data_IF_150983118568
#
_entry.id   IF_150983118568
#
_cell.length_a   1.000
_cell.length_b   1.000
_cell.length_c   1.000
_cell.angle_alpha   90.00
_cell.angle_beta   90.00
_cell.angle_gamma   90.00
#
_symmetry.space_group_name_H-M   'P 1'
#
loop_
_entity.id
_entity.type
_entity.pdbx_description
1 polymer ?
#
# COMPACT_ATOMS: atom_id res chain seq x y z
N UNK A 1 4.59 -1.86 5.84
CA UNK A 1 2.91 -2.82 6.04
C UNK A 1 2.68 -2.63 4.84
N UNK A 2 2.42 -4.42 3.69
CA UNK A 2 1.48 -4.51 2.90
C UNK A 2 0.23 -5.29 3.14
N UNK A 3 -1.19 -5.14 2.63
CA UNK A 3 -1.99 -5.95 2.37
C UNK A 3 -2.00 -6.46 1.13
N UNK A 4 -2.26 -7.56 0.66
CA UNK A 4 -1.90 -8.50 -0.73
C UNK A 4 -3.74 -9.11 -0.72
N UNK A 5 -4.21 -9.33 -1.37
CA UNK A 5 -5.21 -10.49 -2.45
C UNK A 5 -4.68 -10.54 -3.52
N UNK A 6 -6.04 -11.24 -4.09
CA UNK A 6 -5.72 -11.78 -5.57
C UNK A 6 -6.01 -10.63 -6.82
N UNK A 7 -6.51 -9.60 -5.97
CA UNK A 7 -7.17 -8.28 -7.51
C UNK A 7 -6.36 -7.13 -6.66
N UNK A 8 -5.72 -6.69 -5.68
CA UNK A 8 -5.35 -5.59 -5.19
C UNK A 8 -4.30 -5.81 -4.26
N UNK A 9 -3.08 -5.20 -3.77
CA UNK A 9 -1.55 -5.29 -3.09
C UNK A 9 -1.38 -3.49 -2.83
N UNK A 10 -1.24 -3.34 -1.20
CA UNK A 10 -1.75 -1.93 -0.95
C UNK A 10 -0.63 -1.97 0.16
N UNK A 11 0.46 -0.93 -0.18
CA UNK A 11 1.98 -1.09 0.80
C UNK A 11 1.54 0.91 0.96
N UNK A 12 1.92 0.78 2.48
CA UNK A 12 1.62 1.76 3.74
C UNK A 12 2.60 2.83 3.61
N UNK A 13 3.04 3.41 3.70
CA UNK A 13 3.94 4.87 4.10
C UNK A 13 3.81 5.08 5.40
N UNK A 14 2.46 5.29 5.47
CA UNK A 14 2.29 5.15 7.23
C UNK A 14 0.94 4.58 7.64
N UNK A 15 0.52 4.20 8.71
CA UNK A 15 -0.06 3.70 9.15
C UNK A 15 -1.16 4.34 10.42
N UNK A 16 -1.16 3.43 11.76
CA UNK A 16 -1.87 4.23 12.62
C UNK A 16 -1.15 5.13 13.40
N UNK A 17 -1.44 6.45 12.52
CA UNK A 17 -1.21 7.65 12.99
C UNK A 17 -2.19 8.60 12.90
N UNK A 18 -2.87 9.59 13.58
CA UNK A 18 -3.88 10.67 12.90
C UNK A 18 -3.37 11.14 11.57
N UNK A 19 -4.73 11.75 10.77
CA UNK A 19 -4.67 12.30 9.83
C UNK A 19 -3.89 13.58 9.49
N UNK A 20 -3.54 14.15 10.54
CA UNK A 20 -3.06 15.92 11.20
C UNK A 20 -1.78 15.51 10.88
N UNK A 21 -1.10 14.32 11.29
CA UNK A 21 0.46 13.82 11.38
C UNK A 21 0.54 13.50 10.31
N UNK A 22 0.36 12.80 9.43
CA UNK A 22 0.20 11.81 8.47
C UNK A 22 1.53 13.30 7.36
N UNK A 23 1.02 14.65 6.99
CA UNK A 23 2.67 14.91 6.31
C UNK A 23 3.56 15.21 6.48
N UNK A 24 3.52 14.98 7.88
CA UNK A 24 4.57 15.21 9.00
C UNK A 24 5.74 14.44 8.72
N UNK A 25 5.07 12.99 8.78
CA UNK A 25 5.57 11.82 8.80
C UNK A 25 6.32 11.43 7.16
N UNK A 26 5.63 11.49 5.74
CA UNK A 26 6.07 11.88 5.02
C UNK A 26 7.44 12.54 4.52
N UNK A 27 8.21 11.36 4.10
CA UNK A 27 9.81 11.89 3.52
C UNK A 27 10.02 11.30 2.53
N UNK A 28 10.92 11.86 1.81
CA UNK A 28 11.58 11.09 0.60
C UNK A 28 12.37 9.93 1.17
N UNK A 29 12.94 9.70 1.69
CA UNK A 29 13.55 8.60 2.23
C UNK A 29 12.17 7.56 2.84
N UNK A 30 11.81 8.01 3.79
CA UNK A 30 10.08 7.02 4.19
C UNK A 30 9.39 5.90 2.90
N UNK A 31 9.28 6.97 1.79
CA UNK A 31 8.28 6.67 0.78
C UNK A 31 9.62 5.65 -0.01
N UNK A 32 10.75 6.48 -0.18
CA UNK A 32 11.70 5.48 -0.89
C UNK A 32 12.00 4.39 0.07
N UNK A 33 11.88 4.02 1.14
CA UNK A 33 12.00 2.69 1.43
C UNK A 33 11.00 1.44 1.78
N UNK A 34 9.57 2.44 1.69
CA UNK A 34 8.56 1.55 1.13
C UNK A 34 8.21 1.10 -0.15
N UNK A 35 8.78 1.52 -0.85
CA UNK A 35 8.71 1.49 -2.43
C UNK A 35 10.11 -0.18 -2.81
N UNK A 36 10.87 0.86 -2.25
CA UNK A 36 11.88 -0.68 -2.19
C UNK A 36 11.18 -1.55 -1.74
N UNK A 37 11.04 -1.82 -0.46
CA UNK A 37 10.59 -3.02 0.27
C UNK A 37 9.39 -3.70 -0.57
N UNK A 38 8.52 -3.15 -0.92
CA UNK A 38 7.58 -3.19 -1.59
C UNK A 38 7.46 -3.81 -3.33
N UNK A 39 8.66 -3.47 -3.58
CA UNK A 39 9.28 -3.79 -5.37
C UNK A 39 10.16 -5.36 -5.02
N UNK A 40 10.94 -5.47 -3.87
CA UNK A 40 11.55 -6.85 -3.37
C UNK A 40 10.50 -7.90 -3.15
N UNK A 41 9.67 -7.30 -2.27
CA UNK A 41 8.39 -8.57 -2.18
C UNK A 41 7.67 -9.06 -3.40
N UNK A 42 7.13 -8.08 -4.09
CA UNK A 42 7.01 -8.02 -5.25
C UNK A 42 7.36 -9.03 -6.62
N UNK A 43 8.29 -8.74 -6.35
CA UNK A 43 9.78 -9.12 -7.21
C UNK A 43 9.42 -10.64 -6.82
N UNK A 44 9.69 -11.21 -5.97
CA UNK A 44 9.98 -12.49 -5.33
C UNK A 44 7.99 -13.55 -5.89
N UNK A 45 6.94 -12.28 -5.46
CA UNK A 45 5.71 -13.18 -6.00
C UNK A 45 5.55 -13.27 -7.54
N UNK A 46 5.74 -12.19 -8.80
CA UNK A 46 5.24 -12.22 -9.82
C UNK A 46 6.89 -12.43 -10.71
N UNK A 47 8.05 -13.14 -9.90
CA UNK A 47 9.06 -13.51 -11.08
C UNK A 47 9.61 -12.42 -12.20
N UNK A 48 9.29 -11.11 -11.69
CA UNK A 48 9.66 -10.04 -12.73
C UNK A 48 9.52 -9.11 -12.28
N UNK A 49 10.03 -7.87 -12.46
CA UNK A 49 9.82 -6.45 -12.00
C UNK A 49 8.33 -6.23 -12.10
N UNK A 50 7.97 -5.64 -10.75
CA UNK A 50 6.48 -5.33 -10.52
C UNK A 50 6.14 -3.83 -11.41
N UNK A 51 4.66 -3.79 -11.88
CA UNK A 51 4.05 -2.33 -12.03
C UNK A 51 4.00 -1.57 -10.81
N UNK A 52 3.97 -0.49 -10.45
CA UNK A 52 4.04 -0.36 -9.16
C UNK A 52 2.99 1.27 -9.35
N UNK A 53 2.11 1.82 -8.51
CA UNK A 53 1.54 2.84 -8.68
C UNK A 53 1.52 3.79 -6.81
N UNK A 54 2.20 5.12 -7.30
CA UNK A 54 2.09 5.46 -6.31
C UNK A 54 1.20 6.56 -6.06
N UNK A 55 0.47 6.62 -4.96
CA UNK A 55 -0.71 7.82 -4.78
C UNK A 55 -0.52 8.90 -4.26
N UNK A 56 -0.94 9.96 -4.65
CA UNK A 56 -1.02 11.32 -4.56
C UNK A 56 -1.45 11.37 -2.68
N UNK A 57 -0.72 12.12 -1.82
CA UNK A 57 -1.54 12.63 -0.13
C UNK A 57 -2.72 13.36 -1.06
N UNK A 58 -3.12 14.24 -1.55
CA UNK A 58 -3.87 15.30 -1.64
C UNK A 58 -5.05 14.72 -2.65
N UNK A 59 -6.44 15.19 -3.00
CA UNK A 59 -7.01 15.15 -3.72
C UNK A 59 -6.59 16.11 -4.93
N UNK A 60 -6.71 15.25 -6.72
CA UNK A 60 -6.45 14.89 -7.66
C UNK A 60 -4.37 15.33 -7.65
N UNK A 61 -4.49 14.33 -6.46
CA UNK A 61 -2.58 14.81 -6.61
C UNK A 61 -1.85 15.75 -6.70
N UNK A 62 -2.77 16.62 -5.56
CA UNK A 62 -2.50 17.82 -5.24
C UNK A 62 -2.49 19.20 -6.14
N UNK A 63 -3.08 18.79 -7.49
CA UNK A 63 -3.35 19.57 -8.55
C UNK A 63 -2.43 20.71 -8.95
N UNK A 64 -0.80 20.68 -9.35
CA UNK A 64 0.02 21.20 -9.40
C UNK A 64 0.09 22.55 -7.80
N UNK A 65 -0.32 22.20 -6.51
CA UNK A 65 -0.01 22.68 -5.68
C UNK A 65 -1.19 23.22 -4.68
N UNK A 66 -2.28 23.15 -5.78
CA UNK A 66 -3.53 23.85 -5.08
C UNK A 66 -4.19 23.33 -4.04
N UNK A 67 -3.99 21.87 -3.66
CA UNK A 67 -4.43 21.17 -2.07
C UNK A 67 -3.18 21.01 -1.71
N UNK A 68 -3.36 20.79 -0.34
CA UNK A 68 -2.39 20.30 0.74
C UNK A 68 -1.14 21.48 0.56
N UNK A 69 0.17 21.21 1.14
CA UNK A 69 1.20 22.41 1.14
C UNK A 69 2.40 21.69 0.41
N UNK A 70 1.88 21.59 -0.81
CA UNK A 70 2.75 21.17 -1.93
C UNK A 70 3.55 19.53 -1.74
N UNK A 71 3.22 18.64 -1.02
CA UNK A 71 4.28 17.73 -0.18
C UNK A 71 3.86 16.43 -1.68
N UNK A 72 3.00 16.80 -2.76
CA UNK A 72 3.34 16.00 -3.75
C UNK A 72 4.38 16.52 -4.49
N UNK A 73 5.04 17.54 -4.62
CA UNK A 73 5.90 18.10 -5.34
C UNK A 73 7.31 18.28 -4.83
N UNK A 74 7.14 18.38 -3.33
CA UNK A 74 8.74 18.60 -2.77
C UNK A 74 9.06 16.85 -2.33
N UNK A 75 8.25 16.23 -1.96
CA UNK A 75 8.06 14.75 -1.28
C UNK A 75 7.97 13.46 -2.04
N UNK A 76 6.67 13.67 -2.50
CA UNK A 76 6.32 12.30 -3.26
C UNK A 76 6.89 12.26 -5.21
N UNK A 77 6.84 13.22 -5.59
CA UNK A 77 7.43 13.08 -6.74
C UNK A 77 8.93 12.95 -6.82
N UNK A 78 9.77 13.73 -5.52
CA UNK A 78 11.21 13.04 -5.64
C UNK A 78 11.30 11.85 -5.19
N UNK A 79 10.26 11.17 -4.48
CA UNK A 79 10.76 9.80 -3.72
C UNK A 79 10.99 8.92 -5.37
N UNK A 80 9.50 9.11 -5.93
CA UNK A 80 8.92 8.77 -7.54
C UNK A 80 10.67 8.79 -8.07
N UNK A 81 10.80 9.57 -8.70
CA UNK A 81 11.77 9.87 -9.61
C UNK A 81 13.30 9.37 -9.14
N UNK A 82 13.64 9.17 -8.03
CA UNK A 82 15.06 8.53 -7.16
C UNK A 82 14.59 7.13 -7.44
N UNK A 83 13.30 6.31 -7.58
CA UNK A 83 13.01 5.38 -7.44
C UNK A 83 12.73 4.96 -9.20
N UNK A 84 12.47 5.74 -9.73
CA UNK A 84 12.79 4.72 -11.28
C UNK A 84 14.25 5.32 -11.92
N UNK A 85 14.90 6.21 -11.33
CA UNK A 85 16.90 6.22 -11.88
C UNK A 85 17.07 4.71 -11.05
N UNK A 86 16.27 4.37 -10.00
CA UNK A 86 16.93 2.80 -9.58
C UNK A 86 16.67 1.93 -10.45
N UNK A 87 15.56 2.00 -11.52
CA UNK A 87 15.08 1.24 -12.48
C UNK A 87 13.39 0.30 -11.83
N UNK A 88 13.04 1.06 -11.11
CA UNK A 88 12.11 0.77 -10.81
C UNK A 88 10.62 1.23 -11.83
N UNK A 89 9.76 0.24 -12.10
CA UNK A 89 8.28 0.49 -12.93
C UNK A 89 7.46 1.00 -12.55
N UNK A 90 7.09 2.25 -11.87
CA UNK A 90 6.82 3.06 -11.38
C UNK A 90 5.98 4.19 -11.95
N UNK A 91 4.75 4.33 -11.76
CA UNK A 91 3.80 5.39 -12.12
C UNK A 91 3.49 6.29 -11.29
N UNK A 92 3.17 7.67 -10.75
CA UNK A 92 2.60 8.95 -9.86
C UNK A 92 3.66 9.51 -10.25
N UNK A 93 2.91 10.61 -9.27
CA UNK A 93 1.81 10.68 -7.74
C UNK A 93 0.36 10.74 -8.55
N UNK A 94 -0.56 9.87 -8.17
CA UNK A 94 -1.96 9.68 -8.87
C UNK A 94 -2.78 10.03 -8.27
N UNK A 95 -4.21 10.52 -8.30
CA UNK A 95 -5.42 10.79 -7.33
C UNK A 95 -5.86 9.49 -7.21
N UNK A 96 -5.77 9.41 -5.80
CA UNK A 96 -6.47 8.28 -5.21
C UNK A 96 -7.90 7.81 -5.16
N UNK A 97 -8.69 8.91 -5.53
CA UNK A 97 -9.85 7.96 -6.41
C UNK A 97 -10.03 7.27 -7.43
N UNK A 98 -8.42 7.23 -8.05
CA UNK A 98 -8.82 6.75 -9.80
C UNK A 98 -7.90 5.46 -9.66
N UNK A 99 -7.11 5.43 -8.78
CA UNK A 99 -6.41 4.36 -8.75
C UNK A 99 -6.80 2.92 -8.75
N UNK A 100 -7.94 2.98 -7.90
CA UNK A 100 -8.28 1.43 -7.00
C UNK A 100 -9.40 1.44 -8.34
N UNK A 101 -9.57 2.36 -9.82
CA UNK A 101 -10.13 1.42 -10.61
C UNK A 101 -10.24 0.32 -11.20
N UNK A 102 -10.92 -0.76 -11.90
CA UNK A 102 -10.76 -1.97 -12.27
C UNK A 102 -9.64 -2.12 -13.05
N UNK A 103 -9.56 -1.42 -14.21
CA UNK A 103 -8.46 -1.76 -15.33
C UNK A 103 -7.09 -1.15 -14.66
N UNK A 104 -7.22 -0.21 -13.32
CA UNK A 104 -6.01 0.22 -13.09
C UNK A 104 -5.14 -1.20 -12.67
N UNK A 105 -6.08 -1.35 -11.36
CA UNK A 105 -5.72 -2.55 -11.03
C UNK A 105 -4.95 -4.20 -11.36
N UNK A 106 -5.94 -3.98 -12.96
CA UNK A 106 -5.41 -5.42 -13.63
C UNK A 106 -3.91 -4.75 -14.05
N UNK A 107 -3.44 -3.55 -13.97
CA UNK A 107 -2.17 -3.21 -14.62
C UNK A 107 -0.85 -3.15 -13.76
N UNK A 108 -1.73 -2.96 -12.24
CA UNK A 108 -0.63 -2.91 -11.38
C UNK A 108 -0.32 -4.21 -10.49
N UNK A 109 1.02 -4.12 -10.13
CA UNK A 109 0.88 -5.13 -9.23
C UNK A 109 0.53 -4.88 -7.67
N UNK A 110 1.03 -3.25 -7.57
CA UNK A 110 1.25 -2.74 -5.95
C UNK A 110 0.89 -1.54 -6.18
N UNK A 111 -0.14 -0.82 -5.21
CA UNK A 111 -0.16 0.51 -4.86
C UNK A 111 0.74 1.18 -3.46
N UNK A 112 1.31 1.96 -3.50
CA UNK A 112 1.80 2.52 -2.57
C UNK A 112 0.50 3.86 -1.79
N UNK A 113 -0.04 3.74 -1.37
CA UNK A 113 -0.44 4.23 -0.12
C UNK A 113 0.28 5.23 1.39
N UNK A 114 -0.33 6.82 1.20
CA UNK A 114 0.31 7.39 2.05
C UNK A 114 -0.03 7.25 2.78
N UNK A 115 -1.25 7.04 3.38
CA UNK A 115 -2.14 6.70 4.50
C UNK A 115 -2.52 5.09 4.92
N UNK A 116 -3.22 5.21 6.03
CA UNK A 116 -3.94 3.92 6.67
C UNK A 116 -5.23 3.83 5.59
N UNK A 117 -6.33 4.31 5.45
CA UNK A 117 -7.25 4.31 5.23
C UNK A 117 -7.51 4.43 3.19
N UNK A 118 -5.77 5.14 2.54
CA UNK A 118 -6.31 5.30 1.38
C UNK A 118 -6.26 3.97 1.12
N UNK A 119 -5.63 2.77 1.24
CA UNK A 119 -5.27 1.25 1.02
C UNK A 119 -6.74 0.76 1.85
N UNK A 120 -6.61 0.94 2.68
CA UNK A 120 -7.34 0.18 3.65
C UNK A 120 -8.61 -0.20 3.32
N UNK A 121 -9.35 1.01 3.19
CA UNK A 121 -10.64 1.40 2.64
C UNK A 121 -11.21 0.64 1.18
N UNK A 122 -10.23 0.76 0.23
CA UNK A 122 -10.29 0.15 -1.32
C UNK A 122 -10.24 -1.75 -1.28
N UNK A 123 -9.23 -1.87 -0.32
CA UNK A 123 -8.76 -3.19 0.45
C UNK A 123 -10.18 -4.02 0.65
N UNK A 124 -10.95 -3.34 1.93
CA UNK A 124 -12.10 -4.29 2.28
C UNK A 124 -13.04 -4.28 1.98
N UNK A 125 -13.33 -3.11 0.85
CA UNK A 125 -14.56 -3.33 -0.13
C UNK A 125 -14.45 -4.32 -1.05
N UNK A 126 -13.36 -4.65 -1.22
CA UNK A 126 -13.06 -5.34 -2.67
C UNK A 126 -12.54 -6.79 -2.68
N UNK A 127 -11.98 -6.91 -1.47
CA UNK A 127 -11.49 -8.07 -1.04
C UNK A 127 -11.54 -8.51 1.05
N UNK A 128 -12.19 -8.15 1.71
CA UNK A 128 -12.53 -8.35 2.54
C UNK A 128 -12.08 -9.35 3.36
N UNK A 129 -12.41 -10.47 3.17
CA UNK A 129 -12.30 -12.12 3.72
C UNK A 129 -10.80 -12.24 2.94
N UNK A 130 -10.34 -12.33 1.93
CA UNK A 130 -8.87 -12.85 1.20
C UNK A 130 -7.51 -11.95 1.17
N UNK A 131 -7.56 -10.83 2.49
CA UNK A 131 -6.55 -9.97 2.62
C UNK A 131 -5.62 -10.63 3.38
N UNK A 132 -4.35 -10.88 3.19
CA UNK A 132 -3.52 -11.10 4.03
C UNK A 132 -2.26 -9.83 4.42
N UNK A 133 -2.06 -9.60 5.41
CA UNK A 133 -1.10 -8.69 6.00
C UNK A 133 -0.13 -9.18 5.87
N UNK A 134 1.19 -8.29 5.34
CA UNK A 134 2.68 -8.78 5.56
C UNK A 134 3.27 -7.65 6.29
N UNK A 135 4.82 -8.11 7.16
CA UNK A 135 5.55 -7.10 7.03
C UNK A 135 6.71 -7.03 6.52
N UNK A 136 7.14 -6.19 6.03
CA UNK A 136 8.27 -6.32 5.39
C UNK A 136 9.13 -6.06 6.31
N UNK A 137 10.46 -5.82 5.35
CA UNK A 137 11.79 -5.24 6.18
C UNK A 137 11.91 -6.16 7.78
N UNK A 138 11.36 -7.10 7.92
CA UNK A 138 12.19 -7.98 8.71
C UNK A 138 12.93 -9.23 7.83
N UNK A 139 14.02 -9.49 8.97
CA UNK A 139 14.56 -10.90 8.62
C UNK A 139 13.93 -12.04 8.40
N UNK A 140 12.76 -12.06 9.10
CA UNK A 140 11.65 -13.50 8.54
C UNK A 140 10.58 -12.86 8.39
N UNK A 141 9.45 -13.58 7.46
CA UNK A 141 8.22 -13.43 7.18
C UNK A 141 7.63 -13.34 8.22
N UNK A 142 6.69 -12.43 8.32
CA UNK A 142 5.54 -12.18 9.29
C UNK A 142 4.31 -12.19 8.37
N UNK A 143 3.69 -12.83 8.90
CA UNK A 143 1.88 -12.35 7.88
C UNK A 143 0.66 -13.46 9.12
N UNK A 144 0.10 -12.24 8.77
CA UNK A 144 -1.10 -12.58 9.64
C UNK A 144 -2.89 -11.95 8.61
N UNK A 145 -3.68 -12.46 9.19
CA UNK A 145 -4.98 -12.24 8.31
C UNK A 145 -5.39 -11.03 8.58
N UNK A 146 -5.36 -9.75 8.08
CA UNK A 146 -5.97 -8.56 7.73
C UNK A 146 -7.16 -8.22 8.79
N UNK A 147 -8.04 -9.46 8.89
CA UNK A 147 -9.07 -9.24 9.45
C UNK A 147 -8.59 -9.85 11.39
N UNK A 148 -9.19 -9.13 12.25
CA UNK A 148 -9.02 -9.94 13.86
C UNK A 148 -9.88 -11.00 13.53
N UNK A 149 -10.15 -11.78 12.29
CA UNK A 149 -11.09 -12.91 12.20
C UNK A 149 -11.37 -13.44 14.00
N UNK A 150 -12.31 -12.75 14.46
CA UNK A 150 -12.63 -13.69 16.05
C UNK A 150 -11.93 -15.20 15.95
N UNK A 151 -10.66 -15.07 16.75
CA UNK A 151 -10.25 -16.45 17.08
C UNK A 151 -11.38 -17.10 17.87
N UNK A 152 -12.26 -16.68 17.96
CA UNK A 152 -13.70 -17.19 18.65
C UNK A 152 -14.58 -18.14 18.12
N UNK A 153 -14.71 -18.14 16.49
CA UNK A 153 -15.13 -18.96 15.10
C UNK A 153 -14.03 -20.25 14.90
N UNK A 154 -12.70 -19.94 15.04
CA UNK A 154 -11.35 -20.93 14.89
C UNK A 154 -11.62 -21.91 15.92
N UNK A 155 -11.42 -21.00 17.36
CA UNK A 155 -11.53 -22.44 18.38
C UNK A 155 -12.05 -22.94 19.29
N UNK A 156 -13.72 -22.85 18.83
CA UNK A 156 -14.76 -24.19 19.45
C UNK A 156 -14.19 -25.38 18.77
N UNK A 157 -13.40 -25.97 19.78
CA UNK A 157 -12.88 -27.26 19.78
C UNK A 157 -14.37 -28.41 19.51
N UNK A 158 -14.09 -29.01 18.21
CA UNK A 158 -15.50 -29.91 18.27
C UNK A 158 -15.44 -30.96 19.07
N UNK A 159 -16.60 -30.92 20.11
CA UNK A 159 -16.87 -31.57 20.91
C UNK A 159 -17.03 -32.86 19.89
N UNK A 160 -16.28 -34.10 19.95
CA UNK A 160 -17.21 -35.64 19.48
C UNK A 160 -18.42 -35.75 20.74
N UNK A 161 -19.55 -35.53 19.36
CA UNK A 161 -20.59 -36.42 20.05
C UNK A 161 -20.30 -37.60 20.25
N UNK A 162 -20.78 -38.10 21.65
CA UNK A 162 -20.74 -39.01 22.79
C UNK A 162 -22.43 -39.51 22.37
#
# INVERSE_FOLDING_TARGET
>A
MMLTADILTCSFVTVHVGYHEVPDLLTEERIGEVIDLTREAMKRIRDREPKMIVCGLNPHAGENGLFGNSEEEHVIIPAIEKARAAGADIEGPLPPDTVFLDWRREQTDAMICMYHDQGHIPMKALAFDRAVNTTLGLPFPRTSADHGLSLIHISEPTRPLS
#
